data_IF_887916843207
#
_entry.id   IF_887916843207
#
_cell.length_a   1.000
_cell.length_b   1.000
_cell.length_c   1.000
_cell.angle_alpha   90.00
_cell.angle_beta   90.00
_cell.angle_gamma   90.00
#
_symmetry.space_group_name_H-M   'P 1'
#
loop_
_entity.id
_entity.type
_entity.pdbx_description
1 polymer ?
#
# COMPACT_ATOMS: atom_id res chain seq x y z
N UNK A 1 33.84 12.42 -29.30
CA UNK A 1 33.31 11.04 -29.01
C UNK A 1 31.88 11.18 -29.71
N UNK A 2 31.61 10.10 -29.99
CA UNK A 2 30.13 9.82 -31.03
C UNK A 2 28.92 9.56 -30.06
N UNK A 3 28.38 10.48 -30.08
CA UNK A 3 27.11 10.74 -29.26
C UNK A 3 26.24 9.79 -29.79
N UNK A 4 26.33 8.81 -30.95
CA UNK A 4 24.83 8.16 -31.17
C UNK A 4 25.07 6.43 -30.78
N UNK A 5 25.98 6.09 -29.45
CA UNK A 5 25.77 5.02 -29.50
C UNK A 5 25.17 4.57 -27.99
N UNK A 6 24.79 5.88 -27.34
CA UNK A 6 24.79 6.03 -25.95
C UNK A 6 23.58 5.22 -25.04
N UNK A 7 22.21 4.98 -25.41
CA UNK A 7 21.04 4.44 -24.57
C UNK A 7 21.60 2.75 -24.63
N UNK A 8 21.48 2.17 -25.74
CA UNK A 8 21.30 0.76 -25.66
C UNK A 8 23.01 -0.12 -24.66
N UNK A 9 23.64 1.10 -25.29
CA UNK A 9 25.07 0.72 -24.31
C UNK A 9 24.74 1.04 -22.77
N UNK A 10 24.66 2.50 -22.79
CA UNK A 10 23.92 2.66 -20.97
C UNK A 10 23.19 2.09 -20.55
N UNK A 11 22.06 1.36 -20.99
CA UNK A 11 21.36 0.44 -20.84
C UNK A 11 21.58 -1.16 -20.10
N UNK A 12 22.54 -1.67 -20.88
CA UNK A 12 23.43 -2.71 -20.21
C UNK A 12 24.42 -2.48 -19.60
N UNK A 13 24.92 -1.35 -19.41
CA UNK A 13 26.04 -0.99 -17.99
C UNK A 13 24.93 -1.14 -16.59
N UNK A 14 23.75 -0.36 -17.09
CA UNK A 14 23.20 -0.29 -16.11
C UNK A 14 22.41 -1.80 -15.90
N UNK A 15 22.32 -2.61 -16.75
CA UNK A 15 21.42 -3.71 -16.36
C UNK A 15 22.79 -4.67 -15.61
N UNK A 16 23.86 -4.65 -15.90
CA UNK A 16 25.17 -5.04 -15.43
C UNK A 16 25.31 -4.67 -13.73
N UNK A 17 25.12 -3.51 -13.89
CA UNK A 17 24.80 -2.80 -12.04
C UNK A 17 23.70 -3.28 -11.51
N UNK A 18 22.85 -3.33 -12.21
CA UNK A 18 21.69 -3.97 -11.26
C UNK A 18 21.84 -5.24 -11.05
N UNK A 19 22.33 -6.07 -11.82
CA UNK A 19 22.67 -7.71 -11.51
C UNK A 19 21.82 -8.47 -12.15
N UNK A 20 21.12 -7.55 -13.49
CA UNK A 20 19.72 -8.40 -14.19
C UNK A 20 20.38 -9.14 -15.60
N UNK A 21 19.07 -10.17 -16.17
CA UNK A 21 19.55 -10.27 -17.24
C UNK A 21 19.01 -9.36 -18.45
N UNK A 22 20.50 -9.41 -19.67
CA UNK A 22 20.06 -8.56 -20.28
C UNK A 22 20.60 -9.03 -21.53
N UNK A 23 19.15 -8.99 -22.21
CA UNK A 23 19.16 -9.85 -24.19
C UNK A 23 19.19 -8.61 -24.76
N UNK A 24 20.41 -8.41 -25.67
CA UNK A 24 20.03 -7.20 -26.57
C UNK A 24 19.11 -7.91 -27.71
N UNK A 25 18.71 -8.42 -27.90
CA UNK A 25 17.64 -9.50 -28.79
C UNK A 25 16.44 -8.61 -28.44
N UNK A 26 16.43 -8.74 -27.41
CA UNK A 26 14.81 -8.38 -26.90
C UNK A 26 14.96 -7.35 -26.38
N UNK A 27 15.55 -6.15 -26.06
CA UNK A 27 16.18 -4.93 -24.75
C UNK A 27 16.40 -4.27 -25.69
N UNK A 28 17.19 -4.36 -26.51
CA UNK A 28 16.89 -2.85 -27.60
C UNK A 28 17.00 -3.07 -29.29
N UNK A 29 16.99 -2.35 -29.79
CA UNK A 29 16.39 -1.68 -31.01
C UNK A 29 17.53 -0.65 -31.81
N UNK A 30 18.01 -1.07 -32.58
CA UNK A 30 19.23 -0.26 -33.24
C UNK A 30 19.89 0.22 -31.86
N UNK A 31 19.57 1.76 -31.58
CA UNK A 31 20.36 2.51 -30.55
C UNK A 31 19.50 2.32 -29.13
N UNK A 32 18.32 2.22 -29.47
CA UNK A 32 17.50 2.72 -28.50
C UNK A 32 17.05 0.87 -27.50
N UNK A 33 16.22 1.68 -26.14
CA UNK A 33 16.19 0.38 -25.28
C UNK A 33 14.85 0.49 -25.65
N UNK A 34 14.47 -0.88 -25.66
CA UNK A 34 12.77 -1.42 -25.92
C UNK A 34 11.95 -1.16 -24.90
N UNK A 35 10.37 -1.11 -25.00
CA UNK A 35 10.10 -0.89 -24.11
C UNK A 35 10.39 -2.30 -22.80
N UNK A 36 10.24 -3.11 -22.99
CA UNK A 36 10.77 -4.53 -22.32
C UNK A 36 11.86 -4.34 -21.84
N UNK A 37 13.34 -3.77 -22.34
CA UNK A 37 14.43 -3.57 -21.83
C UNK A 37 14.47 -2.22 -20.57
N UNK A 38 13.68 -1.61 -20.74
CA UNK A 38 13.36 0.23 -19.73
C UNK A 38 12.70 -0.90 -18.26
N UNK A 39 11.85 -1.88 -18.63
CA UNK A 39 10.91 -2.73 -17.88
C UNK A 39 11.76 -3.62 -16.85
N UNK A 40 12.81 -4.25 -17.79
CA UNK A 40 13.73 -5.10 -16.63
C UNK A 40 14.79 -4.16 -16.56
N UNK A 41 15.69 -3.21 -17.00
CA UNK A 41 15.87 -1.83 -15.69
C UNK A 41 15.39 -1.59 -14.64
N UNK A 42 13.74 -1.23 -14.91
CA UNK A 42 12.83 -0.56 -13.38
C UNK A 42 12.56 -1.78 -12.35
N UNK A 43 12.91 -3.08 -13.21
CA UNK A 43 12.68 -4.22 -11.77
C UNK A 43 14.61 -4.37 -11.66
N UNK A 44 15.61 -4.60 -11.86
CA UNK A 44 16.17 -4.18 -11.46
C UNK A 44 16.43 -3.49 -10.16
N UNK A 45 16.22 -2.10 -10.75
CA UNK A 45 16.67 -1.18 -9.77
C UNK A 45 15.72 -0.73 -8.66
N UNK A 46 14.33 -1.69 -8.71
CA UNK A 46 13.41 -1.99 -7.78
C UNK A 46 13.70 -2.61 -6.15
N UNK A 47 14.43 -3.73 -7.24
CA UNK A 47 15.26 -4.49 -6.58
C UNK A 47 16.31 -4.49 -5.95
N UNK A 48 17.62 -3.99 -6.38
CA UNK A 48 18.28 -2.94 -5.99
C UNK A 48 18.27 -2.02 -4.63
N UNK A 49 16.82 -1.46 -5.03
CA UNK A 49 16.85 -0.27 -4.08
C UNK A 49 15.95 -1.03 -2.48
N UNK A 50 15.49 -2.20 -2.97
CA UNK A 50 14.77 -2.87 -1.53
C UNK A 50 15.91 -3.78 -0.82
N UNK A 51 17.27 -3.99 -1.51
CA UNK A 51 18.39 -4.72 -0.98
C UNK A 51 18.88 -3.71 -0.17
N UNK A 52 19.31 -2.62 -0.56
CA UNK A 52 19.63 -1.33 -0.04
C UNK A 52 18.83 -0.95 1.24
N UNK A 53 17.09 -1.17 1.24
CA UNK A 53 16.59 -0.94 2.31
C UNK A 53 17.06 -1.77 3.27
N UNK A 54 16.89 -3.13 2.73
CA UNK A 54 17.47 -4.27 3.74
C UNK A 54 18.36 -4.41 4.62
N UNK A 55 19.89 -3.98 4.12
CA UNK A 55 20.72 -3.50 4.59
C UNK A 55 20.80 -2.07 5.43
N UNK A 56 19.81 -1.26 4.99
CA UNK A 56 20.28 0.10 5.91
C UNK A 56 19.22 -0.57 7.31
N UNK A 57 17.80 -0.95 7.29
CA UNK A 57 17.40 -2.14 8.27
C UNK A 57 18.24 -2.48 9.14
N UNK A 58 18.83 -3.60 8.64
CA UNK A 58 19.72 -4.04 9.62
C UNK A 58 21.04 -3.20 10.13
N UNK A 59 21.37 -2.44 9.53
CA UNK A 59 22.42 -1.42 10.40
C UNK A 59 21.55 -0.78 11.01
N UNK A 60 20.38 -0.49 11.13
CA UNK A 60 19.51 -0.03 12.08
C UNK A 60 19.35 -0.45 13.56
N UNK A 61 19.30 -2.00 13.22
CA UNK A 61 19.24 -2.78 14.41
C UNK A 61 19.56 -2.18 15.39
N UNK A 62 18.92 -2.28 17.33
CA UNK A 62 19.85 -1.82 18.44
C UNK A 62 21.38 -2.43 18.18
N UNK A 63 22.55 -1.41 18.62
CA UNK A 63 23.42 -1.85 18.65
C UNK A 63 23.48 -2.92 19.89
N UNK A 64 22.50 -2.84 20.83
CA UNK A 64 22.58 -3.84 22.16
C UNK A 64 22.82 -5.19 21.33
N UNK A 65 21.66 -5.52 20.17
CA UNK A 65 21.93 -6.46 19.30
C UNK A 65 22.83 -6.90 18.33
N UNK A 66 24.23 -6.27 18.79
CA UNK A 66 24.79 -6.69 17.31
C UNK A 66 25.74 -8.46 17.66
N UNK A 67 25.45 -8.84 18.90
CA UNK A 67 25.91 -9.88 19.21
C UNK A 67 26.09 -11.66 18.27
N UNK A 68 26.34 -12.29 17.90
CA UNK A 68 26.30 -13.86 16.66
C UNK A 68 24.68 -14.14 16.86
N UNK A 69 24.33 -14.33 18.28
CA UNK A 69 23.04 -14.66 18.75
C UNK A 69 22.09 -14.12 18.40
N UNK A 70 22.45 -12.67 17.66
CA UNK A 70 21.00 -11.68 17.10
C UNK A 70 21.32 -11.80 15.51
N UNK A 71 22.54 -12.30 14.82
CA UNK A 71 22.78 -12.21 12.98
C UNK A 71 22.34 -12.38 12.72
N UNK A 72 20.86 -13.08 12.79
CA UNK A 72 19.78 -13.56 11.84
C UNK A 72 18.17 -12.68 12.01
N UNK A 73 18.88 -11.75 13.26
CA UNK A 73 17.50 -10.60 13.57
C UNK A 73 17.01 -10.03 12.37
N UNK A 74 15.83 -9.38 12.19
CA UNK A 74 15.55 -8.83 11.02
C UNK A 74 14.56 -7.10 12.28
N UNK A 75 15.27 -6.43 12.36
CA UNK A 75 14.52 -5.69 13.00
C UNK A 75 13.29 -4.64 12.24
N UNK A 76 12.03 -4.37 12.59
CA UNK A 76 11.21 -4.09 12.33
C UNK A 76 11.64 -2.73 12.03
N UNK A 77 10.89 -1.77 10.84
CA UNK A 77 10.94 -0.86 10.50
C UNK A 77 10.05 0.82 10.99
N UNK A 78 8.91 -0.35 11.24
CA UNK A 78 8.27 0.92 12.23
C UNK A 78 7.18 -0.23 13.37
N UNK A 79 6.76 1.15 14.20
CA UNK A 79 5.71 0.47 15.54
C UNK A 79 4.69 -0.64 14.64
N UNK A 80 4.22 -0.38 13.66
CA UNK A 80 2.55 -1.06 13.37
C UNK A 80 3.36 -2.32 12.92
N UNK A 81 4.16 -3.03 12.17
CA UNK A 81 5.30 -3.73 11.92
C UNK A 81 5.82 -4.58 12.76
N UNK A 82 6.32 -4.38 14.19
CA UNK A 82 6.87 -4.71 15.37
C UNK A 82 5.53 -5.09 15.93
N UNK A 83 4.48 -4.77 15.73
CA UNK A 83 3.19 -4.94 17.22
C UNK A 83 2.58 -6.10 16.23
N UNK A 84 2.23 -5.80 14.48
CA UNK A 84 1.82 -6.91 13.70
C UNK A 84 2.98 -8.39 14.17
N UNK A 85 4.22 -7.84 14.23
CA UNK A 85 5.28 -9.65 14.23
C UNK A 85 5.09 -9.84 14.99
N UNK A 86 4.70 -8.95 16.79
CA UNK A 86 4.58 -9.78 17.95
C UNK A 86 3.52 -10.46 18.28
N UNK A 87 2.44 -9.76 17.65
CA UNK A 87 0.76 -10.53 17.57
C UNK A 87 0.87 -11.76 16.71
N UNK A 88 1.40 -12.13 15.79
CA UNK A 88 1.59 -13.24 15.35
C UNK A 88 2.50 -14.50 15.77
N UNK A 89 3.85 -14.00 16.20
CA UNK A 89 4.08 -14.73 17.42
C UNK A 89 3.79 -15.65 18.12
N UNK A 90 2.35 -15.46 19.01
CA UNK A 90 1.31 -15.65 20.18
C UNK A 90 0.01 -16.08 19.04
N UNK A 91 -0.22 -15.87 17.96
CA UNK A 91 -1.18 -15.76 17.32
C UNK A 91 -2.24 -15.51 17.87
N UNK A 92 -1.95 -14.16 18.69
CA UNK A 92 -3.10 -13.16 19.55
C UNK A 92 -3.89 -12.15 18.52
N UNK A 93 -5.26 -12.23 18.78
CA UNK A 93 -5.91 -11.33 18.36
C UNK A 93 -5.16 -9.65 17.86
N UNK A 94 -5.26 -9.35 16.47
CA UNK A 94 -4.33 -8.40 15.74
C UNK A 94 -4.61 -7.24 15.91
N UNK A 95 -3.80 -6.61 16.24
CA UNK A 95 -3.40 -5.21 16.84
C UNK A 95 -3.42 -4.10 16.53
N UNK A 96 -3.77 -3.10 16.39
CA UNK A 96 -3.41 -1.54 15.65
C UNK A 96 -2.90 -0.98 16.23
N UNK A 97 -2.47 0.00 16.11
CA UNK A 97 -1.93 1.85 16.44
C UNK A 97 -2.82 2.51 16.95
N UNK A 98 -2.67 2.68 18.49
CA UNK A 98 -3.73 3.55 19.31
C UNK A 98 -3.30 4.83 18.72
N UNK A 99 -4.26 6.02 19.06
CA UNK A 99 -4.22 7.33 18.61
C UNK A 99 -2.89 8.07 19.06
N UNK A 100 -1.91 9.07 17.96
CA UNK A 100 -0.72 9.21 17.80
C UNK A 100 0.51 8.14 17.68
N UNK A 101 -0.07 7.13 16.58
CA UNK A 101 1.16 5.56 16.51
C UNK A 101 1.38 4.71 17.43
N UNK A 102 0.39 4.83 18.59
CA UNK A 102 0.89 4.06 20.19
C UNK A 102 0.39 2.72 20.13
N UNK A 103 1.26 2.13 20.44
CA UNK A 103 1.26 0.47 21.16
C UNK A 103 -0.20 0.27 21.68
N UNK A 104 -1.35 -0.50 21.66
CA UNK A 104 -1.71 -0.80 22.92
C UNK A 104 -1.27 -2.03 23.90
N UNK A 105 -1.45 -1.75 25.35
CA UNK A 105 -0.64 -3.08 26.23
C UNK A 105 -1.34 -4.50 25.83
N UNK A 106 -2.20 -4.37 25.06
CA UNK A 106 -2.64 -5.90 25.02
C UNK A 106 -1.90 -6.24 24.15
N UNK A 107 -0.49 -6.35 23.35
CA UNK A 107 0.39 -6.69 22.40
C UNK A 107 1.17 -7.18 23.03
N UNK A 108 1.58 -6.67 24.00
CA UNK A 108 2.79 -6.98 25.59
C UNK A 108 1.70 -8.15 26.45
N UNK A 109 0.48 -8.15 26.88
CA UNK A 109 -0.28 -8.73 27.86
C UNK A 109 -0.26 -10.30 26.84
N UNK A 110 -0.92 -9.84 25.49
CA UNK A 110 -1.02 -11.29 24.92
C UNK A 110 0.38 -12.00 24.65
N UNK A 111 1.63 -11.75 24.74
CA UNK A 111 2.88 -11.92 24.27
C UNK A 111 3.21 -12.46 25.80
N UNK A 112 3.12 -11.90 27.04
CA UNK A 112 2.95 -12.62 28.05
C UNK A 112 2.46 -13.65 28.33
N UNK A 113 0.96 -13.49 28.16
CA UNK A 113 0.04 -14.79 28.70
C UNK A 113 0.22 -15.62 27.57
N UNK A 114 1.21 -15.98 26.57
CA UNK A 114 0.76 -17.19 25.60
C UNK A 114 2.48 -17.44 25.55
N UNK A 115 3.46 -16.81 25.30
CA UNK A 115 4.85 -16.95 25.52
C UNK A 115 5.62 -17.24 27.21
N UNK A 116 4.81 -17.01 28.23
CA UNK A 116 5.30 -16.78 29.30
C UNK A 116 4.13 -17.35 30.21
N UNK A 117 3.83 -18.16 30.37
CA UNK A 117 2.20 -18.28 31.49
C UNK A 117 2.37 -18.53 32.81
N UNK A 118 3.15 -18.80 32.90
CA UNK A 118 3.87 -19.33 34.39
C UNK A 118 4.90 -18.36 34.84
N UNK A 119 5.02 -16.89 34.52
CA UNK A 119 5.84 -16.17 34.78
C UNK A 119 5.06 -15.15 35.39
N UNK A 120 5.79 -14.80 36.89
CA UNK A 120 4.84 -13.68 37.14
C UNK A 120 5.72 -12.18 37.01
N UNK A 121 4.63 -11.45 35.84
CA UNK A 121 5.06 -10.27 35.43
C UNK A 121 4.21 -8.66 36.27
N UNK A 122 5.50 -7.77 36.20
CA UNK A 122 5.01 -6.21 36.37
C UNK A 122 3.85 -5.81 35.28
N UNK A 123 2.71 -5.79 35.76
CA UNK A 123 1.45 -5.77 34.76
C UNK A 123 0.74 -4.06 35.02
N UNK A 124 1.70 -3.31 36.36
CA UNK A 124 0.99 -2.04 36.72
C UNK A 124 0.99 -1.11 35.34
N UNK A 125 1.76 -1.23 34.43
CA UNK A 125 1.88 -0.10 33.26
C UNK A 125 2.07 -0.69 32.11
N UNK A 126 2.81 -0.34 30.90
CA UNK A 126 3.05 -0.85 29.80
C UNK A 126 4.74 -0.94 29.78
N UNK A 127 5.29 -0.12 30.00
CA UNK A 127 6.63 0.23 30.03
C UNK A 127 7.05 -0.70 31.35
N UNK A 128 6.93 -1.00 32.39
CA UNK A 128 7.36 -2.25 33.38
C UNK A 128 6.67 -3.26 32.61
N UNK A 129 6.03 -3.88 32.36
CA UNK A 129 5.30 -4.93 31.34
C UNK A 129 6.31 -5.52 30.17
N UNK A 130 6.83 -4.16 29.75
CA UNK A 130 8.02 -4.26 28.57
C UNK A 130 9.26 -4.68 29.47
N UNK A 131 9.65 -4.22 30.54
CA UNK A 131 10.83 -4.26 31.10
C UNK A 131 10.74 -5.35 31.36
N UNK A 132 9.82 -6.40 32.36
CA UNK A 132 9.67 -7.50 32.79
C UNK A 132 9.68 -8.69 31.26
N UNK A 133 9.20 -8.59 30.32
CA UNK A 133 9.27 -9.58 29.18
C UNK A 133 10.64 -9.29 28.78
N UNK A 134 11.30 -8.57 28.72
CA UNK A 134 12.73 -7.90 28.00
C UNK A 134 13.57 -8.69 28.80
N UNK A 135 13.54 -8.66 30.06
CA UNK A 135 14.43 -9.26 31.36
C UNK A 135 13.90 -10.99 31.11
N UNK A 136 12.72 -11.50 30.69
CA UNK A 136 12.73 -12.47 30.80
C UNK A 136 12.89 -13.11 29.17
N UNK A 137 13.22 -12.61 28.51
CA UNK A 137 13.60 -13.25 26.92
C UNK A 137 14.78 -12.73 26.80
N UNK A 138 15.46 -12.28 27.86
CA UNK A 138 17.12 -11.61 27.93
C UNK A 138 17.40 -11.15 26.91
N UNK A 139 16.75 -10.39 26.58
CA UNK A 139 17.31 -8.59 25.73
C UNK A 139 17.46 -7.70 26.98
N UNK A 140 18.30 -7.01 26.41
CA UNK A 140 18.64 -5.28 27.30
C UNK A 140 17.96 -4.66 26.81
N UNK A 141 17.14 -3.99 27.93
CA UNK A 141 16.07 -2.92 28.09
C UNK A 141 16.52 -1.84 28.80
N UNK A 142 16.81 -0.37 28.11
CA UNK A 142 17.81 1.07 28.66
C UNK A 142 16.02 1.90 27.98
N UNK A 143 16.81 3.17 28.38
CA UNK A 143 16.25 3.96 28.42
C UNK A 143 15.54 4.79 26.53
N UNK A 144 16.25 4.23 25.89
CA UNK A 144 15.97 3.84 24.58
C UNK A 144 14.95 3.63 24.04
N UNK A 145 14.54 2.25 24.86
CA UNK A 145 13.12 1.55 24.77
C UNK A 145 12.07 2.06 25.16
N UNK A 146 12.17 3.31 25.99
CA UNK A 146 10.57 4.04 26.10
C UNK A 146 10.80 5.40 25.52
N UNK A 147 10.21 5.65 25.42
CA UNK A 147 9.30 7.28 25.08
C UNK A 147 8.31 8.24 25.99
N UNK A 148 8.70 8.89 26.11
CA UNK A 148 7.46 10.26 26.93
C UNK A 148 6.11 9.38 26.79
N UNK A 149 5.52 9.50 28.26
CA UNK A 149 4.09 8.92 28.67
C UNK A 149 4.12 7.85 28.23
N UNK A 150 4.60 6.79 28.83
CA UNK A 150 4.40 5.45 28.70
C UNK A 150 4.00 4.94 27.46
N UNK A 151 4.94 5.16 26.67
CA UNK A 151 5.20 4.39 25.49
C UNK A 151 6.11 4.12 24.88
N UNK A 152 6.02 2.74 24.44
CA UNK A 152 7.59 1.96 23.99
C UNK A 152 7.88 2.85 22.69
N UNK A 153 9.08 2.77 22.46
CA UNK A 153 10.12 3.05 21.75
C UNK A 153 10.10 2.28 20.22
N UNK A 154 10.42 2.56 19.29
CA UNK A 154 10.57 1.54 18.45
C UNK A 154 11.73 0.42 18.44
N UNK A 155 12.87 1.20 19.15
CA UNK A 155 13.94 0.49 19.68
C UNK A 155 13.36 -0.67 20.44
N UNK A 156 12.56 -0.32 21.66
CA UNK A 156 12.16 -0.99 23.02
C UNK A 156 10.68 -2.09 21.82
N UNK A 157 10.49 -1.89 21.25
CA UNK A 157 9.60 -2.85 20.25
C UNK A 157 10.53 -3.72 19.77
N UNK A 158 11.70 -3.85 19.02
CA UNK A 158 12.49 -4.04 18.63
C UNK A 158 13.38 -5.01 19.44
N UNK A 159 13.77 -4.83 20.20
CA UNK A 159 14.04 -5.83 21.66
C UNK A 159 13.58 -6.60 22.05
N UNK A 160 11.60 -6.13 22.34
CA UNK A 160 10.96 -7.49 22.71
C UNK A 160 10.91 -8.85 21.72
N UNK A 161 10.56 -8.10 20.39
CA UNK A 161 10.68 -8.93 19.26
C UNK A 161 11.79 -9.61 19.04
N UNK A 162 12.68 -9.24 18.74
CA UNK A 162 14.25 -9.91 19.43
C UNK A 162 14.13 -11.03 19.97
N UNK A 163 14.00 -10.79 21.45
CA UNK A 163 14.14 -11.85 22.56
C UNK A 163 13.03 -13.16 22.53
N UNK A 164 11.61 -12.17 21.65
CA UNK A 164 10.55 -13.12 21.78
C UNK A 164 10.33 -14.09 20.58
N UNK A 165 11.08 -13.86 19.25
CA UNK A 165 11.74 -14.37 18.02
C UNK A 165 12.30 -15.61 18.42
N UNK A 166 13.74 -14.93 19.41
CA UNK A 166 14.38 -16.35 19.65
C UNK A 166 14.18 -16.94 21.10
N UNK A 167 12.97 -16.84 21.78
CA UNK A 167 12.34 -17.43 22.84
C UNK A 167 11.39 -18.55 22.10
N UNK A 168 11.00 -18.42 20.92
CA UNK A 168 10.00 -19.33 20.81
C UNK A 168 10.21 -20.00 19.39
N UNK A 169 11.88 -19.72 19.03
CA UNK A 169 12.46 -20.53 17.88
C UNK A 169 12.20 -19.72 16.69
N UNK A 170 11.92 -18.50 16.44
CA UNK A 170 11.41 -18.19 15.42
C UNK A 170 12.46 -17.14 14.37
N UNK A 171 13.60 -16.79 15.52
CA UNK A 171 14.94 -16.12 14.99
C UNK A 171 15.06 -16.32 13.68
N UNK A 172 14.91 -15.37 12.97
CA UNK A 172 15.14 -15.08 11.08
C UNK A 172 14.66 -15.58 10.45
N UNK A 173 13.11 -16.12 11.15
CA UNK A 173 11.84 -16.22 10.47
C UNK A 173 11.82 -15.40 9.56
N UNK A 174 11.74 -15.64 8.69
CA UNK A 174 11.26 -14.54 7.23
C UNK A 174 10.05 -13.37 7.86
N UNK A 175 10.10 -12.50 7.80
CA UNK A 175 8.56 -11.65 7.90
C UNK A 175 6.95 -12.38 7.68
N UNK A 176 7.70 -12.98 6.45
CA UNK A 176 6.63 -13.61 5.36
C UNK A 176 5.86 -15.21 6.85
N UNK A 177 6.54 -15.40 7.59
CA UNK A 177 5.77 -16.30 8.99
C UNK A 177 4.51 -15.32 9.81
N UNK A 178 4.77 -14.26 9.83
CA UNK A 178 3.85 -13.53 10.56
C UNK A 178 2.64 -12.69 10.02
N UNK A 179 2.80 -12.68 8.53
CA UNK A 179 1.57 -12.55 7.71
C UNK A 179 1.49 -13.08 6.73
N UNK A 180 1.58 -14.76 6.75
CA UNK A 180 1.19 -15.69 5.80
C UNK A 180 -0.03 -16.34 5.73
N UNK A 181 -0.83 -15.43 6.26
CA UNK A 181 -2.64 -15.45 5.41
C UNK A 181 -2.65 -14.20 4.93
N UNK A 182 -3.55 -14.13 3.57
CA UNK A 182 -3.89 -12.98 2.86
C UNK A 182 -4.90 -12.21 3.72
N UNK A 183 -5.57 -12.72 4.96
CA UNK A 183 -6.33 -12.15 6.04
C UNK A 183 -5.72 -11.48 6.60
N UNK A 184 -4.37 -11.90 7.22
CA UNK A 184 -3.58 -11.14 7.86
C UNK A 184 -2.82 -9.97 7.72
N UNK A 185 -2.53 -10.03 6.37
CA UNK A 185 -1.44 -9.29 5.64
C UNK A 185 -2.52 -7.79 5.24
N UNK A 186 -3.65 -8.28 5.05
CA UNK A 186 -4.90 -7.37 4.29
C UNK A 186 -5.52 -6.71 5.68
N UNK A 187 -5.63 -7.35 6.68
CA UNK A 187 -5.78 -6.93 8.36
C UNK A 187 -5.12 -5.59 8.85
N UNK A 188 -3.72 -5.64 8.84
CA UNK A 188 -2.23 -5.26 8.97
C UNK A 188 -2.47 -4.08 8.13
N UNK A 189 -2.78 -4.12 6.26
CA UNK A 189 -2.34 -2.92 5.78
C UNK A 189 -3.43 -1.85 5.59
N UNK A 190 -4.49 -2.00 6.35
CA UNK A 190 -5.74 -1.49 6.31
C UNK A 190 -5.28 -0.75 7.94
N UNK A 191 -5.33 -1.28 8.96
CA UNK A 191 -4.45 -0.64 10.28
C UNK A 191 -3.31 0.52 9.61
N UNK A 192 -2.45 -0.38 8.77
CA UNK A 192 -1.11 1.14 8.73
C UNK A 192 -1.86 1.93 7.99
N UNK A 193 -3.00 1.95 6.80
CA UNK A 193 -3.47 3.68 6.22
C UNK A 193 -4.43 4.13 7.03
N UNK A 194 -5.19 3.53 8.16
CA UNK A 194 -5.79 4.09 9.12
C UNK A 194 -5.09 5.05 9.81
N UNK A 195 -4.01 4.29 10.20
CA UNK A 195 -2.95 5.21 11.57
C UNK A 195 -2.24 6.38 10.90
N UNK A 196 -2.16 6.38 9.57
CA UNK A 196 -0.99 7.33 8.41
C UNK A 196 -1.66 7.90 7.86
N UNK A 197 -2.59 7.62 6.78
CA UNK A 197 -3.50 8.69 6.23
C UNK A 197 -4.34 9.54 6.85
N UNK A 198 -3.68 10.81 6.39
CA UNK A 198 -4.27 11.87 6.65
C UNK A 198 -6.09 11.82 6.68
N UNK A 199 -6.74 12.49 7.57
CA UNK A 199 -8.43 12.04 7.69
C UNK A 199 -8.93 13.01 6.92
N UNK A 200 -8.54 14.29 6.55
CA UNK A 200 -8.96 14.97 5.21
C UNK A 200 -7.91 15.62 4.58
N UNK A 201 -8.11 15.59 3.38
CA UNK A 201 -7.38 15.90 1.97
C UNK A 201 -8.35 16.94 0.83
N UNK A 202 -7.67 18.27 1.10
CA UNK A 202 -7.57 19.37 0.55
C UNK A 202 -7.86 19.19 -0.84
N UNK A 203 -8.27 19.25 -2.09
CA UNK A 203 -8.23 19.05 -3.64
C UNK A 203 -7.08 20.14 -4.42
N UNK A 204 -7.08 21.34 -3.49
CA UNK A 204 -6.18 22.11 -4.11
C UNK A 204 -4.45 21.93 -3.91
N UNK A 205 -4.28 21.24 -2.96
CA UNK A 205 -2.74 20.85 -2.15
C UNK A 205 -2.76 19.09 -2.48
N UNK A 206 -3.53 18.28 -2.79
CA UNK A 206 -3.62 17.40 -3.41
C UNK A 206 -3.20 17.26 -4.75
N UNK A 207 -3.62 18.44 -5.71
CA UNK A 207 -3.48 18.36 -7.18
C UNK A 207 -2.03 19.10 -6.99
N UNK A 208 -1.69 19.81 -6.16
CA UNK A 208 -0.31 20.28 -6.22
C UNK A 208 0.86 19.72 -5.54
N UNK A 209 0.20 18.89 -4.84
CA UNK A 209 1.40 17.37 -4.14
C UNK A 209 1.65 16.35 -5.34
N UNK A 210 0.44 16.17 -6.31
CA UNK A 210 0.74 15.39 -7.20
C UNK A 210 1.45 15.87 -8.51
N UNK A 211 1.43 17.25 -8.66
CA UNK A 211 1.74 18.22 -10.01
C UNK A 211 3.43 18.51 -9.27
N UNK A 212 3.77 18.23 -8.15
CA UNK A 212 5.49 19.21 -7.59
C UNK A 212 6.23 17.61 -7.77
N UNK A 213 5.36 16.21 -7.72
CA UNK A 213 6.36 15.35 -7.70
C UNK A 213 5.83 14.54 -9.35
N UNK A 214 5.67 14.48 -10.39
CA UNK A 214 5.34 14.64 -11.70
C UNK A 214 4.51 13.08 -11.77
N UNK A 215 3.41 13.33 -10.47
CA UNK A 215 2.46 11.71 -10.56
C UNK A 215 1.42 12.31 -11.62
N UNK A 216 0.69 10.86 -11.84
CA UNK A 216 -0.45 10.93 -12.65
C UNK A 216 -1.66 11.37 -11.61
N UNK A 217 -2.59 12.40 -12.19
CA UNK A 217 -4.37 12.29 -11.69
C UNK A 217 -3.73 14.14 -11.18
N UNK A 218 -2.97 15.05 -11.26
CA UNK A 218 -2.85 16.18 -11.39
C UNK A 218 -3.51 17.08 -11.90
N UNK A 219 -3.90 16.82 -12.88
CA UNK A 219 -5.27 17.04 -14.51
C UNK A 219 -6.31 16.56 -14.81
N UNK A 220 -6.38 15.34 -13.83
CA UNK A 220 -7.92 14.72 -13.58
C UNK A 220 -9.04 14.98 -12.36
N UNK A 221 -10.36 14.95 -13.28
CA UNK A 221 -11.38 14.94 -11.89
C UNK A 221 -11.36 13.99 -10.79
N UNK A 222 -10.37 12.77 -11.22
CA UNK A 222 -10.58 12.03 -10.13
C UNK A 222 -9.16 12.17 -9.56
N UNK A 223 -8.98 13.35 -8.94
CA UNK A 223 -7.57 13.08 -8.25
C UNK A 223 -7.93 13.06 -7.02
N UNK A 224 -8.66 12.21 -6.34
CA UNK A 224 -8.34 11.82 -4.35
C UNK A 224 -8.18 10.50 -5.01
N UNK A 225 -8.44 10.23 -6.24
CA UNK A 225 -8.20 8.37 -6.74
C UNK A 225 -6.36 7.98 -6.38
N UNK A 226 -5.95 9.34 -7.38
CA UNK A 226 -4.57 9.60 -7.74
C UNK A 226 -3.72 9.72 -6.53
N UNK A 227 -4.26 10.50 -5.92
CA UNK A 227 -3.68 11.19 -4.44
C UNK A 227 -3.50 10.40 -2.99
N UNK A 228 -4.91 9.54 -3.39
CA UNK A 228 -5.12 8.90 -2.40
C UNK A 228 -4.11 7.29 -2.20
N UNK A 229 -4.25 6.75 -3.59
CA UNK A 229 -3.59 5.61 -4.31
C UNK A 229 -1.69 5.78 -3.54
N UNK A 230 -1.44 7.07 -4.04
CA UNK A 230 0.11 7.27 -3.85
C UNK A 230 0.58 8.15 -2.72
N UNK A 231 -0.36 8.37 -1.75
CA UNK A 231 0.09 8.39 -0.39
C UNK A 231 -0.07 7.29 0.38
N UNK A 232 -1.33 5.98 -0.28
CA UNK A 232 -1.30 4.51 0.31
C UNK A 232 0.09 4.06 0.01
N UNK A 233 0.68 4.05 -1.14
CA UNK A 233 1.97 3.48 -1.45
C UNK A 233 3.03 4.04 -0.62
N UNK A 234 2.65 5.46 -0.24
CA UNK A 234 3.98 5.92 0.33
C UNK A 234 4.05 5.11 1.86
N UNK A 235 2.77 5.42 2.64
CA UNK A 235 2.65 4.52 4.24
C UNK A 235 2.59 3.34 4.06
N UNK A 236 2.47 2.39 2.97
CA UNK A 236 2.59 1.21 3.59
C UNK A 236 3.81 0.72 3.01
N UNK A 237 4.68 1.70 2.19
CA UNK A 237 6.40 0.96 2.13
C UNK A 237 6.88 1.55 3.15
N UNK A 238 6.97 2.79 3.67
CA UNK A 238 7.02 3.28 4.80
C UNK A 238 7.03 1.90 6.36
N UNK A 239 6.00 1.38 6.58
CA UNK A 239 4.77 0.93 7.32
C UNK A 239 5.51 -0.60 7.60
N UNK A 240 6.34 -1.23 6.16
CA UNK A 240 6.94 -2.34 6.10
C UNK A 240 8.01 -2.77 5.73
N UNK A 241 8.44 -3.63 6.24
CA UNK A 241 9.49 -4.22 5.36
C UNK A 241 9.84 -5.26 4.35
N UNK A 242 10.51 -4.39 2.93
CA UNK A 242 9.78 -5.66 1.97
C UNK A 242 10.04 -6.87 2.01
N UNK A 243 9.68 -7.65 1.19
CA UNK A 243 9.72 -9.39 1.32
C UNK A 243 11.37 -9.48 0.40
N UNK A 244 11.84 -10.52 1.09
CA UNK A 244 13.25 -10.30 0.18
C UNK A 244 13.04 -10.94 -1.66
N UNK A 245 11.71 -11.51 -1.74
CA UNK A 245 11.50 -12.21 -2.90
C UNK A 245 10.29 -11.50 -3.52
N UNK A 246 10.04 -9.88 -4.30
CA UNK A 246 9.18 -9.58 -4.50
C UNK A 246 7.53 -10.54 -5.59
N UNK A 247 6.74 -10.11 -5.27
CA UNK A 247 5.54 -10.47 -5.60
C UNK A 247 5.42 -10.39 -7.29
N UNK A 248 5.28 -10.97 -8.04
CA UNK A 248 5.03 -10.09 -9.70
C UNK A 248 3.66 -9.30 -9.34
N UNK A 249 3.94 -8.11 -9.95
CA UNK A 249 2.79 -7.26 -10.10
C UNK A 249 2.11 -6.45 -10.97
N UNK A 250 2.90 -7.14 -12.42
CA UNK A 250 3.07 -6.20 -13.59
C UNK A 250 2.37 -7.55 -13.92
N UNK A 251 0.60 -7.16 -14.65
CA UNK A 251 0.03 -8.16 -15.86
C UNK A 251 -0.56 -7.13 -16.99
N UNK A 252 0.21 -7.63 -18.07
CA UNK A 252 0.03 -6.48 -19.33
C UNK A 252 0.36 -5.71 -19.09
N UNK A 253 -0.66 -4.63 -19.14
CA UNK A 253 -0.56 -3.30 -19.27
C UNK A 253 -1.15 -2.33 -17.55
N UNK A 254 -1.67 -3.65 -16.65
CA UNK A 254 -1.80 -2.76 -15.58
C UNK A 254 -0.62 -3.52 -14.68
N UNK A 255 -0.49 -2.78 -13.88
CA UNK A 255 0.18 -3.01 -12.12
C UNK A 255 -0.77 -2.70 -11.36
N UNK A 256 -0.41 -3.86 -10.36
CA UNK A 256 -1.26 -3.77 -8.96
C UNK A 256 -0.12 -2.82 -7.95
N UNK A 257 -0.96 -2.08 -6.90
CA UNK A 257 -0.36 -0.67 -6.49
C UNK A 257 0.86 -1.18 -5.56
N UNK A 258 0.52 -2.55 -4.88
CA UNK A 258 1.53 -2.89 -3.55
C UNK A 258 1.40 -4.64 -3.32
N UNK A 259 2.64 -4.26 -2.61
CA UNK A 259 2.64 -5.91 -2.42
C UNK A 259 3.73 -6.36 -1.08
N UNK A 260 3.21 -7.46 -0.90
CA UNK A 260 4.23 -7.79 0.74
C UNK A 260 4.55 -9.03 0.01
N UNK A 261 3.67 -10.06 1.11
CA UNK A 261 3.72 -11.33 0.79
C UNK A 261 2.25 -11.56 -0.12
N UNK A 262 1.52 -10.95 -0.24
CA UNK A 262 0.29 -10.94 -1.70
C UNK A 262 0.47 -9.56 -2.39
N UNK A 263 -0.58 -9.60 -3.45
CA UNK A 263 -0.40 -8.69 -4.22
C UNK A 263 -2.21 -7.73 -3.96
N UNK A 264 -1.83 -6.56 -3.55
CA UNK A 264 -2.54 -6.07 -3.01
C UNK A 264 -2.93 -4.71 -4.50
N UNK A 265 -4.47 -4.34 -4.31
CA UNK A 265 -4.42 -2.92 -5.39
C UNK A 265 -5.07 -1.95 -4.37
N UNK A 266 -4.86 -0.88 -4.83
CA UNK A 266 -5.35 0.14 -3.92
C UNK A 266 -6.60 1.14 -4.44
N UNK A 267 -8.00 1.35 -4.01
CA UNK A 267 -8.74 2.20 -4.64
C UNK A 267 -9.12 2.96 -3.27
N UNK A 268 -9.62 4.24 -4.33
CA UNK A 268 -10.22 5.34 -3.48
C UNK A 268 -12.14 5.10 -3.58
N UNK A 269 -12.72 4.88 -2.81
CA UNK A 269 -14.21 4.95 -3.16
C UNK A 269 -14.78 6.51 -2.43
N UNK A 270 -15.55 6.88 -3.18
CA UNK A 270 -16.32 7.68 -2.92
C UNK A 270 -18.17 7.14 -2.17
N UNK A 271 -18.31 7.17 -1.09
CA UNK A 271 -19.20 6.54 -0.50
C UNK A 271 -20.81 7.53 0.05
N UNK A 272 -20.03 8.93 -0.17
CA UNK A 272 -21.09 9.83 0.02
C UNK A 272 -20.24 11.07 -0.30
N UNK A 273 -21.40 12.28 -1.04
CA UNK A 273 -21.19 12.85 -1.64
C UNK A 273 -21.73 14.38 -0.69
N UNK A 274 -21.24 15.45 -0.34
CA UNK A 274 -21.47 16.36 0.32
C UNK A 274 -21.53 17.66 -0.10
N UNK A 275 -22.86 18.52 -0.25
CA UNK A 275 -23.57 19.57 -0.93
C UNK A 275 -23.86 20.41 -0.36
N UNK A 276 -22.81 21.61 0.44
CA UNK A 276 -23.11 22.18 1.61
C UNK A 276 -23.85 21.50 2.46
N UNK A 277 -25.44 21.89 3.02
CA UNK A 277 -25.89 21.24 4.41
C UNK A 277 -26.52 20.05 3.57
N UNK A 278 -26.44 18.94 2.55
CA UNK A 278 -26.89 18.14 1.53
C UNK A 278 -26.28 16.98 1.56
N UNK A 279 -26.78 16.21 2.00
CA UNK A 279 -25.56 15.07 1.85
C UNK A 279 -26.19 13.68 0.56
N UNK A 280 -25.86 13.23 0.14
CA UNK A 280 -26.45 12.67 -1.13
C UNK A 280 -25.32 11.07 -0.97
N UNK A 281 -25.87 10.21 -1.26
CA UNK A 281 -25.14 8.56 -1.63
C UNK A 281 -24.46 8.91 -2.59
N UNK A 282 -22.94 7.84 -2.39
CA UNK A 282 -22.43 8.38 -3.78
C UNK A 282 -22.32 6.80 -4.50
N UNK A 283 -21.62 6.38 -5.44
CA UNK A 283 -21.88 5.10 -6.35
C UNK A 283 -21.72 4.05 -5.49
N UNK A 284 -22.46 2.91 -5.73
CA UNK A 284 -22.54 1.83 -4.75
C UNK A 284 -21.43 0.74 -5.24
N UNK A 285 -21.16 1.45 -6.59
CA UNK A 285 -19.96 0.09 -6.95
C UNK A 285 -18.62 0.90 -7.00
N UNK A 286 -17.50 0.36 -6.45
CA UNK A 286 -16.14 0.96 -7.06
C UNK A 286 -15.16 0.51 -8.67
N UNK A 287 -14.69 1.03 -9.08
CA UNK A 287 -14.13 0.64 -10.59
C UNK A 287 -13.00 -0.17 -10.39
N UNK A 288 -12.73 -1.49 -10.76
CA UNK A 288 -11.10 -1.98 -10.39
C UNK A 288 -10.65 -1.88 -11.51
N UNK A 289 -9.51 -2.64 -12.04
CA UNK A 289 -8.70 -3.41 -12.99
C UNK A 289 -9.10 -3.75 -14.34
N UNK A 290 -8.06 -4.16 -15.59
CA UNK A 290 -8.76 -4.72 -16.35
C UNK A 290 -8.64 -6.34 -16.02
N UNK A 291 -9.95 -6.48 -16.68
CA UNK A 291 -10.51 -7.97 -16.60
C UNK A 291 -9.06 -9.02 -16.72
N UNK A 292 -8.38 -9.11 -17.83
CA UNK A 292 -7.25 -10.04 -17.65
C UNK A 292 -6.17 -9.74 -17.03
N UNK A 293 -5.70 -8.77 -16.35
CA UNK A 293 -4.92 -8.62 -15.70
C UNK A 293 -5.64 -9.34 -14.07
N UNK A 294 -6.66 -9.02 -13.60
CA UNK A 294 -7.27 -9.19 -12.49
C UNK A 294 -7.54 -10.61 -12.69
N UNK A 295 -7.92 -11.50 -13.37
CA UNK A 295 -7.35 -12.96 -14.31
C UNK A 295 -6.17 -13.55 -13.35
N UNK A 296 -5.77 -12.90 -14.34
CA UNK A 296 -4.05 -13.67 -14.36
C UNK A 296 -3.18 -13.51 -13.28
N UNK A 297 -4.07 -12.28 -12.30
CA UNK A 297 -3.14 -12.32 -11.13
C UNK A 297 -3.68 -13.40 -10.37
N UNK A 298 -4.74 -13.41 -9.98
CA UNK A 298 -5.73 -14.23 -9.31
C UNK A 298 -5.58 -15.52 -9.62
N UNK A 299 -5.05 -16.08 -10.92
CA UNK A 299 -4.65 -17.33 -10.87
C UNK A 299 -3.40 -17.52 -10.89
N UNK A 300 -2.66 -16.84 -10.50
CA UNK A 300 -1.24 -17.37 -10.16
C UNK A 300 -0.90 -17.26 -8.43
N UNK A 301 -1.84 -16.07 -8.26
CA UNK A 301 -1.34 -15.50 -6.49
C UNK A 301 -2.24 -15.28 -5.66
N UNK A 302 -3.62 -14.63 -6.28
CA UNK A 302 -4.62 -14.30 -5.27
C UNK A 302 -4.17 -13.11 -6.00
N UNK A 303 -5.30 -12.16 -5.55
CA UNK A 303 -5.37 -10.67 -5.12
C UNK A 303 -6.65 -9.94 -4.24
N UNK A 304 -5.65 -9.02 -3.71
CA UNK A 304 -6.21 -8.35 -2.55
C UNK A 304 -6.52 -6.76 -3.16
N UNK A 305 -7.61 -6.41 -2.57
CA UNK A 305 -7.85 -4.78 -2.85
C UNK A 305 -7.90 -3.82 -1.16
N UNK A 306 -7.55 -3.27 -1.37
CA UNK A 306 -7.67 -1.85 -0.24
C UNK A 306 -8.08 -0.74 -0.44
N UNK A 307 -9.32 -0.66 0.07
CA UNK A 307 -10.48 0.37 -0.64
C UNK A 307 -10.69 1.64 0.54
N UNK A 308 -9.72 2.62 0.67
CA UNK A 308 -10.18 3.39 1.32
C UNK A 308 -11.70 4.52 1.02
N UNK A 309 -12.21 4.06 2.13
CA UNK A 309 -14.40 4.92 1.70
C UNK A 309 -14.02 6.33 2.50
N UNK A 310 -14.81 7.21 1.71
CA UNK A 310 -14.87 8.44 1.98
C UNK A 310 -15.86 9.73 1.59
N UNK A 311 -15.74 10.82 2.47
CA UNK A 311 -16.96 11.83 1.88
C UNK A 311 -16.36 12.13 1.13
N UNK A 312 -17.03 12.58 -0.57
CA UNK A 312 -16.68 13.90 -0.69
C UNK A 312 -17.05 15.10 -0.93
N UNK A 313 -16.29 16.50 -0.17
CA UNK A 313 -16.96 17.63 -1.05
C UNK A 313 -17.50 18.26 -1.89
N UNK A 314 -18.58 18.62 -2.59
CA UNK A 314 -18.61 18.75 -4.16
C UNK A 314 -18.34 20.40 -4.23
N UNK A 315 -17.71 20.76 -5.37
CA UNK A 315 -17.30 22.08 -5.58
C UNK A 315 -18.94 23.06 -6.42
N UNK A 316 -19.39 23.18 -5.39
CA UNK A 316 -20.97 23.49 -5.66
C UNK A 316 -20.84 25.24 -6.39
N UNK A 317 -19.66 25.97 -5.83
CA UNK A 317 -19.40 27.45 -6.15
C UNK A 317 -18.42 27.14 -7.51
N UNK A 318 -17.90 26.23 -7.83
CA UNK A 318 -17.33 26.21 -9.20
C UNK A 318 -15.90 26.52 -8.59
N UNK A 319 -15.10 27.20 -7.40
CA UNK A 319 -14.02 27.81 -7.29
C UNK A 319 -13.17 26.44 -7.78
N UNK A 320 -13.27 25.38 -6.98
CA UNK A 320 -12.11 24.72 -7.31
C UNK A 320 -12.08 24.12 -8.84
N UNK A 321 -13.40 23.76 -9.41
CA UNK A 321 -13.19 23.49 -11.11
C UNK A 321 -12.46 25.06 -12.15
N UNK A 322 -12.67 26.50 -11.64
CA UNK A 322 -12.07 27.33 -11.81
C UNK A 322 -10.64 27.42 -11.80
N UNK A 323 -10.44 27.76 -10.80
CA UNK A 323 -8.83 27.51 -9.98
C UNK A 323 -7.93 25.92 -10.58
N UNK A 324 -8.52 25.00 -10.73
CA UNK A 324 -7.53 23.80 -11.55
C UNK A 324 -8.09 24.25 -12.91
N UNK A 325 -8.62 24.57 -13.65
CA UNK A 325 -8.77 25.07 -15.01
C UNK A 325 -7.45 25.84 -14.99
N UNK A 326 -7.44 26.86 -14.44
CA UNK A 326 -6.22 27.55 -14.09
C UNK A 326 -4.48 27.50 -13.71
N UNK A 327 -4.92 26.64 -13.35
CA UNK A 327 -3.45 25.62 -12.36
C UNK A 327 -3.25 24.80 -13.47
N UNK A 328 -3.72 24.43 -14.68
CA UNK A 328 -3.51 23.44 -15.72
C UNK A 328 -2.85 24.31 -17.01
N UNK A 329 -4.15 25.62 -17.15
CA UNK A 329 -3.40 26.48 -18.24
C UNK A 329 -1.64 27.09 -17.87
N UNK A 330 -1.70 27.23 -16.60
CA UNK A 330 -0.92 27.99 -16.14
C UNK A 330 0.81 27.11 -16.85
N UNK A 331 0.28 25.58 -16.06
CA UNK A 331 1.55 24.37 -16.73
C UNK A 331 1.68 24.10 -18.20
N UNK A 332 1.12 24.91 -19.25
CA UNK A 332 0.93 24.20 -20.58
C UNK A 332 -0.01 23.23 -20.68
N UNK A 333 -0.54 22.88 -19.90
CA UNK A 333 -1.27 21.54 -20.51
C UNK A 333 -2.05 21.72 -21.52
N UNK A 334 -2.92 20.60 -22.27
CA UNK A 334 -3.56 20.70 -23.03
C UNK A 334 -5.15 20.98 -22.71
N UNK A 335 -5.62 21.73 -23.48
CA UNK A 335 -6.90 22.26 -23.57
C UNK A 335 -8.03 20.97 -23.08
N UNK A 336 -8.91 21.42 -22.13
CA UNK A 336 -9.45 19.79 -21.71
C UNK A 336 -10.52 19.41 -23.15
N UNK A 337 -10.77 17.99 -23.17
CA UNK A 337 -11.55 17.77 -24.37
C UNK A 337 -12.44 17.85 -24.15
N UNK A 338 -13.52 18.17 -25.35
CA UNK A 338 -14.88 18.17 -25.31
C UNK A 338 -15.95 16.85 -24.88
N UNK A 339 -16.63 17.10 -23.59
CA UNK A 339 -17.34 15.95 -22.80
C UNK A 339 -18.25 15.35 -24.07
N UNK A 340 -17.97 13.93 -24.54
CA UNK A 340 -19.18 13.79 -24.79
C UNK A 340 -20.71 13.58 -24.50
N UNK A 341 -21.02 14.12 -23.35
CA UNK A 341 -22.00 14.52 -22.86
C UNK A 341 -22.70 15.94 -22.68
N UNK A 342 -21.71 16.68 -23.48
CA UNK A 342 -22.19 18.15 -23.13
C UNK A 342 -22.32 18.75 -21.53
N UNK A 343 -22.54 17.92 -20.89
CA UNK A 343 -22.46 18.36 -18.99
C UNK A 343 -21.06 17.88 -18.55
N UNK A 344 -20.20 19.18 -18.13
CA UNK A 344 -19.58 18.93 -17.25
C UNK A 344 -20.14 18.69 -15.67
N UNK A 345 -19.61 17.10 -15.22
CA UNK A 345 -19.80 17.12 -14.18
C UNK A 345 -19.20 18.10 -12.63
N UNK A 346 -19.67 18.00 -10.94
CA UNK A 346 -19.38 18.65 -10.69
C UNK A 346 -18.42 17.94 -9.89
N UNK A 347 -16.92 18.84 -9.75
CA UNK A 347 -16.22 18.14 -9.30
C UNK A 347 -15.86 18.26 -7.26
N UNK A 348 -14.66 17.59 -6.96
CA UNK A 348 -14.83 17.48 -5.98
C UNK A 348 -13.56 18.05 -5.33
N UNK A 349 -14.10 19.38 -4.59
CA UNK A 349 -13.33 19.96 -3.95
C UNK A 349 -12.04 19.37 -3.00
N UNK A 350 -12.92 18.54 -1.76
CA UNK A 350 -12.02 17.76 -0.70
C UNK A 350 -12.44 16.28 -0.42
N UNK A 351 -11.38 15.77 0.31
CA UNK A 351 -12.19 14.32 0.49
C UNK A 351 -11.94 13.71 2.10
N UNK A 352 -13.14 13.29 2.97
CA UNK A 352 -12.70 12.91 4.06
C UNK A 352 -12.74 11.41 4.21
N UNK A 353 -11.68 11.03 4.58
CA UNK A 353 -11.96 9.84 4.42
C UNK A 353 -12.87 9.21 5.98
N UNK A 354 -13.88 7.68 5.88
CA UNK A 354 -14.27 7.68 6.88
C UNK A 354 -14.05 6.10 7.15
N UNK A 355 -13.29 5.12 6.12
CA UNK A 355 -13.08 4.06 6.12
C UNK A 355 -12.09 3.45 5.66
N UNK A 356 -11.19 2.26 6.01
CA UNK A 356 -10.91 1.33 4.98
C UNK A 356 -11.01 0.27 5.05
N UNK A 357 -11.61 -0.58 4.23
CA UNK A 357 -11.66 -2.05 4.13
C UNK A 357 -10.76 -2.95 3.26
N UNK A 358 -10.53 -4.26 3.53
CA UNK A 358 -9.96 -4.98 2.75
C UNK A 358 -10.60 -5.88 2.42
N UNK A 359 -9.95 -6.65 0.74
CA UNK A 359 -10.88 -7.42 0.34
C UNK A 359 -9.75 -8.37 0.08
N UNK A 360 -10.20 -9.88 -0.25
CA UNK A 360 -9.50 -10.92 -0.91
C UNK A 360 -10.14 -11.86 -1.48
N UNK A 361 -9.33 -11.90 -2.60
CA UNK A 361 -10.02 -13.45 -3.88
C UNK A 361 -8.58 -14.25 -3.62
N UNK A 362 -8.77 -15.31 -3.25
CA UNK A 362 -7.53 -15.88 -3.20
C UNK A 362 -7.22 -17.04 -4.69
N UNK A 363 -8.28 -17.40 -5.45
CA UNK A 363 -8.54 -18.08 -6.84
C UNK A 363 -9.16 -17.65 -8.05
N UNK A 364 -9.23 -18.47 -8.63
CA UNK A 364 -10.12 -18.48 -9.90
C UNK A 364 -11.91 -19.11 -9.63
N UNK A 365 -11.46 -20.12 -8.61
CA UNK A 365 -12.86 -20.53 -7.98
C UNK A 365 -13.28 -19.47 -7.01
N UNK A 366 -13.13 -18.81 -6.44
CA UNK A 366 -13.61 -18.17 -5.73
C UNK A 366 -13.72 -16.49 -6.39
N UNK A 367 -12.70 -16.24 -7.43
CA UNK A 367 -13.59 -14.97 -7.94
C UNK A 367 -14.93 -15.40 -9.02
N UNK A 368 -14.63 -16.44 -9.13
CA UNK A 368 -16.39 -16.96 -10.17
C UNK A 368 -17.43 -17.20 -8.83
N UNK A 369 -17.51 -17.44 -7.75
CA UNK A 369 -18.27 -17.42 -6.75
C UNK A 369 -18.37 -16.09 -6.39
N UNK A 370 -17.41 -14.94 -6.14
CA UNK A 370 -17.66 -13.47 -6.20
C UNK A 370 -18.42 -13.14 -7.01
N UNK A 371 -18.66 -13.40 -8.49
CA UNK A 371 -19.04 -13.25 -9.71
C UNK A 371 -20.68 -13.58 -9.19
N UNK A 372 -20.69 -14.66 -9.40
CA UNK A 372 -21.86 -15.52 -9.18
C UNK A 372 -22.93 -14.70 -7.72
N UNK A 373 -22.44 -14.34 -6.88
CA UNK A 373 -23.16 -13.66 -5.73
C UNK A 373 -22.77 -12.37 -5.57
N UNK A 374 -22.39 -11.86 -7.06
CA UNK A 374 -22.75 -10.42 -7.50
C UNK A 374 -22.17 -9.56 -6.57
N UNK A 375 -21.16 -10.01 -6.00
CA UNK A 375 -19.73 -9.30 -5.24
C UNK A 375 -18.80 -8.29 -6.35
N UNK A 376 -18.56 -8.72 -7.39
CA UNK A 376 -17.58 -8.54 -8.84
C UNK A 376 -18.60 -8.77 -9.84
N UNK A 377 -18.10 -7.91 -11.06
CA UNK A 377 -19.07 -7.83 -12.10
C UNK A 377 -18.06 -7.25 -13.30
N UNK A 378 -18.07 -8.23 -14.39
CA UNK A 378 -16.94 -7.26 -15.87
C UNK A 378 -18.13 -6.15 -16.10
N UNK A 379 -17.67 -5.25 -16.11
CA UNK A 379 -18.39 -3.76 -16.63
C UNK A 379 -17.37 -3.65 -18.26
N UNK A 380 -18.15 -3.73 -19.11
CA UNK A 380 -17.81 -3.14 -20.46
C UNK A 380 -17.53 -1.33 -20.25
N UNK A 381 -16.05 -1.20 -21.12
CA UNK A 381 -15.59 -0.04 -20.68
C UNK A 381 -15.69 0.96 -22.10
N UNK A 382 -16.01 0.53 -23.23
CA UNK A 382 -16.67 0.64 -24.16
C UNK A 382 -15.16 2.05 -25.32
N UNK A 383 -15.22 2.65 -25.50
CA UNK A 383 -13.95 3.39 -26.30
C UNK A 383 -13.28 4.76 -25.73
N UNK A 384 -12.00 5.12 -25.48
CA UNK A 384 -11.61 6.04 -25.76
C UNK A 384 -12.00 7.44 -26.07
N UNK A 385 -11.92 8.80 -25.67
CA UNK A 385 -12.30 9.79 -26.29
C UNK A 385 -11.64 9.78 -27.20
N UNK A 386 -12.43 10.32 -28.57
CA UNK A 386 -11.46 10.77 -29.72
C UNK A 386 -10.51 11.37 -29.94
N UNK A 387 -9.63 11.60 -30.35
CA UNK A 387 -8.51 12.24 -30.29
C UNK A 387 -8.72 13.69 -31.15
N UNK A 388 -9.67 13.95 -32.40
CA UNK A 388 -9.66 14.61 -32.67
C UNK A 388 -11.65 14.38 -32.83
N UNK A 389 -12.20 15.89 -33.02
CA UNK A 389 -13.67 16.55 -33.39
C UNK A 389 -13.95 15.57 -34.30
N UNK A 390 -15.15 15.12 -34.13
CA UNK A 390 -15.46 13.44 -35.12
C UNK A 390 -14.91 12.38 -35.60
N UNK A 391 -13.71 12.12 -34.72
CA UNK A 391 -13.45 11.07 -34.98
C UNK A 391 -13.76 9.39 -33.82
N UNK A 392 -13.16 8.74 -34.22
CA UNK A 392 -13.37 7.22 -33.12
C UNK A 392 -12.43 7.22 -31.99
N UNK A 393 -12.66 6.88 -30.82
CA UNK A 393 -11.35 6.44 -29.68
C UNK A 393 -11.07 5.32 -30.14
N UNK A 394 -9.93 4.62 -29.34
CA UNK A 394 -9.30 3.44 -29.53
C UNK A 394 -10.45 2.32 -28.57
N UNK A 395 -10.85 1.07 -28.62
CA UNK A 395 -11.92 0.29 -27.59
C UNK A 395 -10.68 0.08 -26.25
N UNK A 396 -11.42 0.31 -25.59
CA UNK A 396 -10.61 0.08 -23.86
C UNK A 396 -11.13 -1.42 -23.74
N UNK A 397 -10.35 -1.90 -22.97
CA UNK A 397 -10.56 -3.29 -22.49
C UNK A 397 -11.33 -3.07 -21.06
N UNK A 398 -12.16 -4.23 -21.05
CA UNK A 398 -13.22 -4.27 -20.07
C UNK A 398 -11.97 -4.33 -18.10
N UNK A 399 -13.48 -3.65 -17.73
CA UNK A 399 -12.64 -4.03 -16.00
C UNK A 399 -13.66 -4.63 -15.39
N UNK A 400 -13.23 -4.74 -14.00
CA UNK A 400 -14.07 -5.39 -12.61
C UNK A 400 -14.56 -4.21 -12.24
N UNK A 401 -16.06 -4.31 -11.85
CA UNK A 401 -16.28 -3.12 -10.77
C UNK A 401 -16.76 -4.23 -9.46
N UNK A 402 -16.45 -3.90 -8.30
CA UNK A 402 -16.90 -3.94 -7.22
C UNK A 402 -18.09 -3.88 -6.63
N UNK A 403 -19.10 -4.26 -6.49
CA UNK A 403 -20.28 -4.23 -5.59
C UNK A 403 -20.26 -3.90 -4.34
N UNK A 404 -20.17 -3.21 -3.39
CA UNK A 404 -19.12 -2.72 -1.94
C UNK A 404 -20.11 -3.33 -1.12
N UNK A 405 -21.87 -3.38 -1.27
CA UNK A 405 -22.34 -4.10 -0.60
C UNK A 405 -22.30 -5.84 -0.60
N UNK A 406 -22.56 -6.21 -1.60
CA UNK A 406 -22.56 -7.48 -1.55
C UNK A 406 -20.99 -7.75 -1.23
N UNK A 407 -19.37 -7.06 -1.64
CA UNK A 407 -18.47 -7.57 -1.17
C UNK A 407 -18.03 -7.79 0.26
N UNK A 408 -18.86 -6.75 0.77
CA UNK A 408 -19.10 -6.43 2.46
C UNK A 408 -19.25 -7.79 2.77
N UNK A 409 -19.96 -8.45 2.71
CA UNK A 409 -20.85 -9.87 2.95
C UNK A 409 -19.97 -11.24 2.58
N UNK A 410 -19.26 -11.21 1.31
CA UNK A 410 -18.79 -12.14 1.07
C UNK A 410 -16.97 -12.45 0.80
N UNK A 411 -16.47 -11.33 0.51
CA UNK A 411 -15.18 -11.26 0.50
C UNK A 411 -14.11 -10.45 1.08
N UNK A 412 -14.59 -9.55 2.33
CA UNK A 412 -14.11 -8.67 3.08
C UNK A 412 -13.32 -9.58 3.79
N UNK A 413 -12.04 -8.95 4.56
CA UNK A 413 -11.03 -9.43 5.41
C UNK A 413 -11.47 -8.16 6.50
N UNK A 414 -11.14 -7.15 6.33
CA UNK A 414 -11.05 -6.52 7.55
C UNK A 414 -12.19 -4.50 6.81
N UNK A 415 -11.98 -4.08 8.36
CA UNK A 415 -12.63 -2.53 7.90
C UNK A 415 -11.86 -2.05 10.19
N UNK A 416 -11.75 -0.97 9.64
CA UNK A 416 -11.26 0.67 10.31
C UNK A 416 -11.95 2.03 9.94
N UNK A 417 -12.25 1.92 10.95
CA UNK A 417 -12.88 3.66 10.72
C UNK A 417 -12.00 4.40 11.15
N UNK A 418 -12.13 5.87 11.12
CA UNK A 418 -11.27 6.86 11.14
C UNK A 418 -11.80 7.75 12.53
#
# INVERSE_FOLDING_TARGET
MDLVRTNAVLGREIAKALTVDWDPALHTERNKVTLEGLNVLLAGATEARQRGSLRRLRDAAPAELAGPAWAAFQPARSKIEAVTRIAALTRAPKEWLGPGAKEHKSVLTNLADRALPDVAMNRSSKTKLAASLATEFGVPWTDKCESTGETISLTGLNMILAGAERHLGFLGSEVVDALAAPEDEGDALAAALLAKLPSRWDGKLAVKWLADRGLRGANDNEWQGFYGEERAKVVLAGAFTPPDRPRRVRYGNTAFDYALNFVWDIKVHTETQVFGDRVAGGKTDTLLNDERAIRACIDEQGLGFLIVNGAAEMDESGEFVAWHRQFKAGRGGPPAAPSNSGTSRTRKAAFTTLHVESFWVPNSEALDAAILRGALKVKPIGRQAPRALGGEGAARADKFVMRMREARKSIRVARYDW
#
